data_IF_009735112222
#
_entry.id   IF_009735112222
#
_cell.length_a   1.000
_cell.length_b   1.000
_cell.length_c   1.000
_cell.angle_alpha   90.00
_cell.angle_beta   90.00
_cell.angle_gamma   90.00
#
_symmetry.space_group_name_H-M   'P 1'
#
loop_
_entity.id
_entity.type
_entity.pdbx_description
1 polymer ?
#
# COMPACT_ATOMS: atom_id res chain seq x y z
N UNK A 1 7.31 2.66 14.42
CA UNK A 1 8.59 2.82 13.97
C UNK A 1 9.13 4.03 13.20
N UNK A 2 10.47 4.37 13.22
CA UNK A 2 11.07 5.32 12.46
C UNK A 2 11.35 5.15 10.92
N UNK A 3 11.11 6.08 9.99
CA UNK A 3 11.53 5.66 8.56
C UNK A 3 12.91 4.98 8.02
N UNK A 4 13.93 5.06 8.93
CA UNK A 4 15.40 4.89 8.59
C UNK A 4 14.97 3.29 9.34
N UNK A 5 14.64 2.74 10.66
CA UNK A 5 14.14 1.34 10.97
C UNK A 5 13.69 1.03 9.39
N UNK A 6 12.55 0.90 9.29
CA UNK A 6 11.58 0.15 8.01
C UNK A 6 12.56 0.28 6.47
N UNK A 7 13.35 0.92 6.25
CA UNK A 7 14.12 1.15 5.07
C UNK A 7 15.00 0.20 5.78
N UNK A 8 15.54 -0.25 6.62
CA UNK A 8 16.55 -1.38 7.18
C UNK A 8 16.27 -2.42 7.13
N UNK A 9 14.91 -2.72 7.66
CA UNK A 9 14.58 -4.17 7.36
C UNK A 9 13.91 -4.52 6.43
N UNK A 10 13.55 -3.88 5.45
CA UNK A 10 13.63 -3.75 3.73
C UNK A 10 14.10 -4.55 3.50
N UNK A 11 15.28 -4.40 3.59
CA UNK A 11 16.93 -5.25 2.56
C UNK A 11 16.78 -6.40 2.77
N UNK A 12 15.98 -6.98 3.64
CA UNK A 12 16.09 -8.69 3.42
C UNK A 12 14.81 -9.39 2.37
N UNK A 13 13.66 -8.10 1.79
CA UNK A 13 12.82 -8.40 1.24
C UNK A 13 13.36 -8.10 -0.60
N UNK A 14 12.96 -8.73 -1.49
CA UNK A 14 12.88 -8.64 -3.21
C UNK A 14 12.83 -7.25 -3.46
N UNK A 15 13.51 -7.35 -4.25
CA UNK A 15 13.78 -5.44 -4.70
C UNK A 15 12.05 -5.09 -5.51
N UNK A 16 11.40 -5.94 -5.62
CA UNK A 16 9.91 -5.74 -6.25
C UNK A 16 9.06 -5.14 -5.09
N UNK A 17 9.00 -5.73 -3.60
CA UNK A 17 8.57 -5.47 -2.96
C UNK A 17 8.59 -4.25 -2.43
N UNK A 18 9.93 -3.62 -2.37
CA UNK A 18 10.72 -2.90 -1.65
C UNK A 18 10.08 -1.39 -2.63
N UNK A 19 10.20 -1.71 -3.89
CA UNK A 19 9.56 -0.57 -4.82
C UNK A 19 8.00 -0.26 -4.69
N UNK A 20 7.70 -1.49 -4.68
CA UNK A 20 5.83 -1.21 -4.18
C UNK A 20 5.74 -0.76 -3.16
N UNK A 21 6.23 -1.15 -2.08
CA UNK A 21 5.74 -0.05 -0.82
C UNK A 21 6.63 1.20 -0.48
N UNK A 22 7.76 1.08 -1.05
CA UNK A 22 8.24 2.90 -1.11
C UNK A 22 7.90 3.49 -1.78
N UNK A 23 7.05 3.11 -2.83
CA UNK A 23 5.84 4.19 -3.81
C UNK A 23 4.49 4.08 -3.02
N UNK A 24 4.35 3.14 -2.08
CA UNK A 24 3.21 2.78 -1.73
C UNK A 24 3.23 4.21 -0.25
N UNK A 25 4.40 4.35 0.66
CA UNK A 25 4.69 5.31 1.30
C UNK A 25 4.82 6.92 0.94
N UNK A 26 4.50 6.99 -0.26
CA UNK A 26 4.32 7.98 -1.10
C UNK A 26 3.10 8.50 -0.87
N UNK A 27 2.11 7.67 -0.89
CA UNK A 27 0.70 8.57 -0.96
C UNK A 27 0.33 9.23 0.16
N UNK A 28 0.13 10.86 0.04
CA UNK A 28 -0.13 11.26 0.99
C UNK A 28 -1.57 11.08 1.62
N UNK A 29 -1.71 11.14 2.65
CA UNK A 29 -2.99 11.32 4.11
C UNK A 29 -4.08 11.89 3.27
N UNK A 30 -5.59 11.55 2.81
CA UNK A 30 -6.67 11.57 2.38
C UNK A 30 -6.48 11.15 1.25
N UNK A 31 -5.68 10.93 0.52
CA UNK A 31 -5.07 10.21 -0.64
C UNK A 31 -5.28 8.81 -0.93
N UNK A 32 -6.17 8.54 -2.32
CA UNK A 32 -5.97 7.24 -2.72
C UNK A 32 -5.18 6.85 -4.22
N UNK A 33 -4.88 5.63 -4.31
CA UNK A 33 -3.87 5.60 -5.62
C UNK A 33 -4.58 4.03 -5.89
N UNK A 34 -4.88 3.70 -7.13
CA UNK A 34 -4.81 2.09 -7.46
C UNK A 34 -3.84 1.05 -7.33
N UNK A 35 -4.44 0.06 -7.41
CA UNK A 35 -3.09 -0.88 -7.55
C UNK A 35 -2.13 -1.01 -9.09
N UNK A 36 -3.20 -0.50 -10.28
CA UNK A 36 -2.36 -0.48 -11.74
C UNK A 36 -1.30 0.92 -11.48
N UNK A 37 -2.31 2.25 -10.76
CA UNK A 37 -1.33 3.16 -10.53
C UNK A 37 -0.06 3.04 -10.20
N UNK A 38 0.31 2.36 -9.23
CA UNK A 38 1.28 1.99 -8.09
C UNK A 38 2.73 0.89 -9.40
N UNK A 39 1.50 -0.13 -9.85
CA UNK A 39 2.44 -0.72 -10.69
C UNK A 39 3.36 0.15 -11.61
N UNK A 40 2.11 1.04 -12.68
CA UNK A 40 2.79 1.79 -13.50
C UNK A 40 4.16 2.83 -12.78
N UNK A 41 3.97 3.26 -12.18
CA UNK A 41 4.72 4.37 -10.99
C UNK A 41 6.19 3.45 -10.96
N UNK A 42 6.15 2.01 -10.85
CA UNK A 42 7.65 1.38 -10.59
C UNK A 42 7.97 0.77 -11.89
N UNK A 43 7.41 0.92 -12.77
CA UNK A 43 8.10 0.53 -14.13
C UNK A 43 7.75 -0.88 -14.42
N UNK A 44 6.66 -1.37 -14.10
CA UNK A 44 5.85 -2.78 -14.34
C UNK A 44 4.32 -2.69 -14.42
N UNK A 45 4.43 -1.95 -15.46
CA UNK A 45 2.29 -1.43 -15.65
C UNK A 45 1.22 -2.81 -15.57
N UNK A 46 2.35 -4.06 -16.10
CA UNK A 46 1.06 -5.02 -15.64
C UNK A 46 0.67 -5.66 -14.95
N UNK A 47 1.59 -5.65 -13.97
CA UNK A 47 1.85 -6.00 -12.36
C UNK A 47 1.47 -6.12 -11.20
N UNK A 48 -0.43 -5.32 -11.65
CA UNK A 48 -1.24 -4.96 -10.49
C UNK A 48 -1.47 -6.03 -9.61
N UNK A 49 -1.91 -7.13 -10.14
CA UNK A 49 -2.03 -8.52 -9.21
C UNK A 49 -0.79 -8.53 -7.89
N UNK A 50 0.41 -8.26 -9.01
CA UNK A 50 1.76 -8.69 -7.72
C UNK A 50 2.02 -7.62 -6.69
N UNK A 51 1.58 -6.06 -7.53
CA UNK A 51 1.73 -5.42 -6.42
C UNK A 51 0.26 -5.28 -4.86
N UNK A 52 -0.44 -5.80 -5.43
CA UNK A 52 -1.40 -6.09 -4.59
C UNK A 52 -0.97 -7.73 -3.20
N UNK A 53 -0.34 -8.72 -4.12
CA UNK A 53 0.30 -9.23 -3.14
C UNK A 53 1.46 -8.67 -2.26
N UNK A 54 2.60 -8.03 -2.80
CA UNK A 54 2.80 -7.09 -2.01
C UNK A 54 2.66 -6.61 -1.33
N UNK A 55 1.30 -5.60 -1.47
CA UNK A 55 1.14 -5.21 -0.23
C UNK A 55 0.19 -6.05 0.82
N UNK A 56 -0.43 -7.11 0.36
CA UNK A 56 -0.72 -7.95 1.53
C UNK A 56 0.38 -8.56 2.37
N UNK A 57 1.49 -8.31 2.14
CA UNK A 57 2.45 -9.16 2.49
C UNK A 57 3.06 -8.08 3.54
N UNK A 58 2.67 -6.16 3.98
CA UNK A 58 3.50 -5.44 4.10
C UNK A 58 3.70 -5.61 5.42
N UNK A 59 4.74 -5.96 6.21
CA UNK A 59 4.63 -5.57 7.62
C UNK A 59 5.01 -4.81 8.60
N UNK A 60 5.13 -3.84 7.49
CA UNK A 60 5.21 -2.29 8.36
C UNK A 60 3.99 -1.15 8.45
N UNK A 61 2.41 -1.91 8.63
CA UNK A 61 1.09 -1.53 8.65
C UNK A 61 0.47 -0.65 9.76
N UNK A 62 0.56 0.57 10.02
CA UNK A 62 -0.06 1.79 9.20
C UNK A 62 0.84 2.53 8.47
N UNK A 63 2.27 2.26 9.19
CA UNK A 63 3.64 2.86 8.86
C UNK A 63 3.93 2.91 7.07
N UNK A 64 3.65 2.02 6.44
CA UNK A 64 3.42 2.02 5.30
C UNK A 64 2.25 2.09 4.80
N UNK A 65 1.49 2.81 4.15
CA UNK A 65 -0.09 3.06 4.44
C UNK A 65 -0.51 2.69 3.22
N UNK A 66 -0.64 0.72 3.12
CA UNK A 66 -1.63 0.11 1.91
C UNK A 66 -2.55 0.28 2.44
N UNK A 67 -3.33 0.70 3.12
CA UNK A 67 -4.47 1.24 2.96
C UNK A 67 -4.96 2.02 2.32
N UNK A 68 -4.27 2.93 1.74
CA UNK A 68 -4.56 4.02 0.29
C UNK A 68 -4.04 3.09 -0.46
N UNK A 69 -4.25 2.19 -0.76
CA UNK A 69 -4.27 1.66 -1.99
C UNK A 69 -5.30 0.76 -2.44
N UNK A 70 -6.32 1.29 -3.79
CA UNK A 70 -7.52 0.67 -3.84
C UNK A 70 -7.43 -0.03 -4.96
N UNK A 71 -8.61 -0.82 -5.33
CA UNK A 71 -9.17 -1.43 -6.78
C UNK A 71 -9.13 -0.13 -8.25
N UNK A 72 -8.66 -0.06 -9.15
CA UNK A 72 -9.14 0.66 -10.20
C UNK A 72 -10.61 0.46 -10.90
N UNK A 73 -11.79 -0.34 -9.99
CA UNK A 73 -13.22 -0.38 -9.65
C UNK A 73 -13.65 0.74 -8.92
N UNK A 74 -13.04 0.99 -8.05
CA UNK A 74 -13.03 1.98 -6.61
C UNK A 74 -13.63 0.85 -5.49
N UNK A 75 -13.32 -0.11 -5.90
CA UNK A 75 -13.21 -1.00 -4.73
C UNK A 75 -12.33 -0.86 -3.62
N UNK A 76 -12.09 -1.67 -2.42
CA UNK A 76 -11.42 -1.30 -1.36
C UNK A 76 -10.07 -1.95 -2.07
N UNK A 77 -10.62 -3.44 -2.11
CA UNK A 77 -9.28 -4.47 -2.04
C UNK A 77 -8.90 -4.95 -0.61
N UNK A 78 -8.01 -6.02 -0.65
CA UNK A 78 -7.52 -6.27 0.42
C UNK A 78 -6.58 -5.12 1.24
N UNK A 79 -6.57 -6.00 2.99
CA UNK A 79 -5.91 -5.13 3.80
C UNK A 79 -4.82 -6.36 4.33
N UNK A 80 -3.77 -5.64 4.64
CA UNK A 80 -2.82 -6.97 5.64
C UNK A 80 -2.81 -6.38 6.84
N UNK A 81 -3.12 -5.08 7.54
CA UNK A 81 -3.16 -4.73 8.63
C UNK A 81 -4.31 -5.39 9.71
N UNK A 82 -4.41 -5.29 11.16
CA UNK A 82 -4.98 -5.79 11.82
C UNK A 82 -6.43 -5.54 11.54
N UNK A 83 -7.39 -6.02 11.90
CA UNK A 83 -9.25 -5.53 11.25
C UNK A 83 -9.47 -5.42 10.03
N UNK A 84 -8.31 -6.41 8.87
CA UNK A 84 -8.83 -6.46 7.82
C UNK A 84 -9.38 -5.06 6.82
N UNK A 85 -10.52 -5.54 5.89
CA UNK A 85 -10.82 -4.37 5.25
C UNK A 85 -12.00 -3.17 6.31
N UNK A 86 -12.44 -4.04 7.38
CA UNK A 86 -13.36 -2.76 8.32
C UNK A 86 -11.97 -1.74 8.79
N UNK A 87 -11.23 -2.23 9.16
CA UNK A 87 -9.79 -1.57 9.80
C UNK A 87 -9.64 -0.57 8.30
N UNK A 88 -9.49 -0.86 7.16
CA UNK A 88 -9.00 -0.20 6.23
C UNK A 88 -9.97 1.25 5.70
N UNK A 89 -11.24 0.62 5.71
CA UNK A 89 -12.37 1.28 5.63
C UNK A 89 -12.21 2.56 6.99
N UNK A 90 -12.09 2.36 7.46
CA UNK A 90 -12.42 2.95 8.94
C UNK A 90 -10.72 4.25 9.06
N UNK A 91 -9.94 3.55 8.37
CA UNK A 91 -8.88 4.33 8.56
C UNK A 91 -8.70 5.58 7.09
N UNK A 92 -9.47 4.88 6.21
CA UNK A 92 -9.70 5.64 5.13
C UNK A 92 -11.03 7.27 5.15
N UNK A 93 -11.73 6.59 6.18
CA UNK A 93 -12.98 7.63 6.54
C UNK A 93 -12.40 8.41 7.52
N UNK A 94 -11.08 8.10 8.81
CA UNK A 94 -10.86 9.15 9.24
C UNK A 94 -9.68 10.30 8.20
N UNK A 95 -9.02 9.31 7.55
CA UNK A 95 -8.23 10.40 6.76
C UNK A 95 -8.94 11.52 5.57
N UNK A 96 -10.64 11.26 5.66
CA UNK A 96 -11.02 12.12 4.66
C UNK A 96 -11.03 11.40 3.17
N UNK A 97 -10.27 10.22 2.73
CA UNK A 97 -10.56 10.00 1.88
C UNK A 97 -11.62 9.18 1.27
N UNK A 98 -12.01 9.44 -0.17
CA UNK A 98 -12.73 8.53 -0.70
C UNK A 98 -13.07 6.90 -1.38
N UNK A 99 -13.46 6.28 -0.71
CA UNK A 99 -13.20 5.50 -0.76
C UNK A 99 -13.84 4.46 -2.57
#
# INVERSE_FOLDING_TARGET
>A
MTTSTILKKMEKYPSFYKKVWLECARIPKGETRTYGWIAEKIGHPKAARAVGQALAKNPFAPDIPCHRVVRGDGSLGGYSGQGGLTTKRRMLEQEGARS
#
